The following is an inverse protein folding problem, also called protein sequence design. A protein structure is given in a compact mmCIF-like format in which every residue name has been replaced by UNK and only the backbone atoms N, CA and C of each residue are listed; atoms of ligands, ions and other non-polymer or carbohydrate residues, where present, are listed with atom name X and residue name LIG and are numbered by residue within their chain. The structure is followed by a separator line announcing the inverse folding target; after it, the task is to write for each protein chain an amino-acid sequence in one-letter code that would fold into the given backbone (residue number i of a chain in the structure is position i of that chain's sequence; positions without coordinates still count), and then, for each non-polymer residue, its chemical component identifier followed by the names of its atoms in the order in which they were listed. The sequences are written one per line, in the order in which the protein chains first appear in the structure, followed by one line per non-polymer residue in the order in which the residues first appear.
data_IF_166993588684
#
_entry.id   IF_166993588684
#
_cell.length_a   1.000
_cell.length_b   1.000
_cell.length_c   1.000
_cell.angle_alpha   90.00
_cell.angle_beta   90.00
_cell.angle_gamma   90.00
#
_symmetry.space_group_name_H-M   'P 1'
#
loop_
_entity.id
_entity.type
_entity.pdbx_description
1 polymer ?
#
# COMPACT_ATOMS: atom_id res chain seq x y z
N UNK A 1 -36.21 22.86 12.81
CA UNK A 1 -37.45 22.00 12.66
C UNK A 1 -36.65 20.36 12.21
N UNK A 2 -37.34 19.77 13.66
CA UNK A 2 -36.25 18.62 13.43
C UNK A 2 -37.74 17.96 12.63
N UNK A 3 -36.67 17.32 11.27
CA UNK A 3 -37.25 16.01 10.96
C UNK A 3 -38.04 14.63 11.34
N UNK A 4 -39.05 14.25 11.99
CA UNK A 4 -39.34 13.33 12.46
C UNK A 4 -39.37 12.43 11.23
N UNK A 5 -37.96 11.58 11.61
CA UNK A 5 -37.75 10.33 10.96
C UNK A 5 -38.87 9.28 10.71
N UNK A 6 -39.64 8.99 10.01
CA UNK A 6 -40.54 7.86 10.69
C UNK A 6 -39.91 6.60 10.95
N UNK A 7 -40.09 6.27 12.00
CA UNK A 7 -39.46 4.94 12.28
C UNK A 7 -39.56 3.82 11.71
N UNK A 8 -38.67 3.18 11.12
CA UNK A 8 -38.79 1.93 10.31
C UNK A 8 -39.26 0.62 11.61
N UNK A 9 -40.18 0.45 10.91
CA UNK A 9 -41.27 -0.93 11.96
C UNK A 9 -39.97 -1.40 12.41
N UNK A 10 -40.18 -2.02 13.62
CA UNK A 10 -39.19 -2.76 14.24
C UNK A 10 -39.10 -4.61 13.42
N UNK A 11 -38.17 -5.08 13.24
CA UNK A 11 -37.49 -6.49 12.99
C UNK A 11 -38.30 -7.63 13.79
N UNK A 12 -39.04 -8.24 13.08
CA UNK A 12 -39.56 -9.65 13.65
C UNK A 12 -38.30 -10.50 14.47
N UNK A 13 -38.78 -11.32 15.51
CA UNK A 13 -37.61 -12.46 15.92
C UNK A 13 -36.60 -13.04 14.77
N UNK A 14 -37.66 -13.53 14.01
CA UNK A 14 -36.75 -14.74 12.76
C UNK A 14 -36.23 -13.87 11.92
N UNK A 15 -36.82 -12.60 11.15
CA UNK A 15 -36.02 -11.71 10.56
C UNK A 15 -34.45 -11.43 11.17
N UNK A 16 -34.91 -10.82 12.30
CA UNK A 16 -33.86 -10.77 13.22
C UNK A 16 -32.30 -11.56 13.24
N UNK A 17 -33.01 -12.91 13.50
CA UNK A 17 -31.84 -14.00 13.28
C UNK A 17 -31.27 -14.60 12.36
N UNK A 18 -31.99 -14.32 10.86
CA UNK A 18 -31.75 -14.82 9.93
C UNK A 18 -30.76 -13.41 9.51
N UNK A 19 -31.03 -12.50 9.98
CA UNK A 19 -29.90 -11.20 9.38
C UNK A 19 -29.11 -11.24 10.22
N UNK A 20 -29.02 -11.93 11.67
CA UNK A 20 -27.66 -12.04 11.96
C UNK A 20 -26.82 -12.92 11.69
N UNK A 21 -27.37 -14.09 11.45
CA UNK A 21 -26.70 -15.42 10.59
C UNK A 21 -26.26 -14.49 9.07
N UNK A 22 -26.38 -14.41 8.51
CA UNK A 22 -26.68 -13.61 7.20
C UNK A 22 -25.20 -12.58 6.68
N UNK A 23 -24.83 -11.86 7.63
CA UNK A 23 -23.99 -11.12 8.40
C UNK A 23 -22.60 -12.19 9.21
N UNK A 24 -23.22 -12.16 9.84
CA UNK A 24 -22.10 -13.33 10.69
C UNK A 24 -22.10 -12.59 12.01
N UNK A 25 -23.13 -11.89 13.01
CA UNK A 25 -23.15 -11.49 13.66
C UNK A 25 -23.93 -13.37 15.13
N UNK A 26 -23.44 -12.89 15.96
CA UNK A 26 -23.51 -14.30 17.21
C UNK A 26 -24.05 -13.86 18.26
N UNK A 27 -25.47 -13.83 19.22
CA UNK A 27 -25.83 -13.08 20.01
C UNK A 27 -24.36 -14.15 21.44
N UNK A 28 -24.33 -13.71 22.05
CA UNK A 28 -23.65 -14.13 23.37
C UNK A 28 -24.72 -13.51 24.36
N UNK A 29 -25.74 -14.96 24.94
CA UNK A 29 -26.56 -14.87 25.84
C UNK A 29 -26.23 -14.66 27.24
N UNK A 30 -25.00 -14.92 27.72
CA UNK A 30 -24.51 -14.72 28.89
C UNK A 30 -23.87 -13.08 28.98
N UNK A 31 -23.16 -12.52 28.16
CA UNK A 31 -22.71 -11.45 28.02
C UNK A 31 -24.28 -10.20 27.49
N UNK A 32 -25.10 -10.83 27.35
CA UNK A 32 -25.91 -10.15 26.48
C UNK A 32 -25.84 -8.83 25.38
N UNK A 33 -24.62 -9.86 24.34
CA UNK A 33 -23.88 -8.60 23.87
C UNK A 33 -23.85 -9.50 22.50
N UNK A 34 -23.78 -8.66 21.39
CA UNK A 34 -23.48 -9.80 20.01
C UNK A 34 -22.33 -9.30 19.62
N UNK A 35 -21.61 -10.55 19.06
CA UNK A 35 -19.85 -10.83 18.34
C UNK A 35 -20.09 -10.79 16.92
N UNK A 36 -19.63 -9.75 16.32
CA UNK A 36 -19.08 -10.09 14.85
C UNK A 36 -17.97 -10.87 15.02
N UNK A 37 -18.74 -12.58 14.28
CA UNK A 37 -17.45 -13.84 14.05
C UNK A 37 -16.41 -13.74 12.98
N UNK A 38 -17.01 -12.55 12.17
CA UNK A 38 -16.07 -12.51 10.62
C UNK A 38 -15.02 -11.63 10.96
N UNK A 39 -15.22 -10.64 12.07
CA UNK A 39 -14.02 -9.87 12.82
C UNK A 39 -13.13 -10.53 13.56
N UNK A 40 -11.82 -10.03 13.05
CA UNK A 40 -10.91 -10.48 14.02
C UNK A 40 -11.00 -10.22 15.50
N UNK A 41 -10.21 -11.27 16.57
CA UNK A 41 -11.17 -10.81 17.81
C UNK A 41 -12.73 -10.67 17.91
N UNK A 42 -13.21 -10.85 17.15
CA UNK A 42 -14.78 -11.04 17.83
C UNK A 42 -15.53 -10.16 18.40
N UNK A 43 -15.30 -8.58 18.00
CA UNK A 43 -15.16 -7.53 18.80
C UNK A 43 -17.23 -7.70 19.18
N UNK A 44 -17.46 -6.92 20.85
CA UNK A 44 -18.74 -7.36 20.69
C UNK A 44 -19.38 -5.75 20.95
N UNK A 45 -20.75 -6.03 20.80
CA UNK A 45 -21.78 -4.46 20.45
C UNK A 45 -22.59 -4.67 21.37
N UNK A 46 -23.21 -3.58 21.89
CA UNK A 46 -24.17 -3.93 22.83
C UNK A 46 -25.41 -3.51 22.16
N UNK A 47 -26.94 -4.48 22.40
CA UNK A 47 -27.99 -4.06 21.82
C UNK A 47 -28.70 -3.08 22.21
N UNK A 48 -29.26 -2.44 20.92
CA UNK A 48 -30.01 -1.03 20.76
C UNK A 48 -31.14 -1.14 21.66
N UNK A 49 -31.39 -0.59 22.83
CA UNK A 49 -32.97 -1.35 23.72
C UNK A 49 -34.24 -0.19 23.43
N UNK A 50 -35.07 -0.51 23.22
CA UNK A 50 -37.08 -0.01 23.03
C UNK A 50 -37.48 -0.21 24.27
N UNK A 51 -36.95 0.91 25.49
CA UNK A 51 -37.83 -0.01 26.70
C UNK A 51 -37.07 -1.02 27.09
N UNK A 52 -37.66 -1.97 27.57
CA UNK A 52 -37.25 -3.28 28.38
C UNK A 52 -37.51 -4.39 27.01
N UNK A 53 -37.21 -4.07 25.93
CA UNK A 53 -37.03 -5.01 24.91
C UNK A 53 -35.89 -4.40 23.86
N UNK A 54 -35.01 -5.19 23.14
CA UNK A 54 -34.20 -5.02 22.09
C UNK A 54 -35.11 -4.28 20.77
N UNK A 55 -34.31 -3.36 20.11
CA UNK A 55 -35.07 -2.72 19.16
C UNK A 55 -33.86 -3.52 17.97
N UNK A 56 -34.69 -4.29 17.36
CA UNK A 56 -33.82 -5.54 16.74
C UNK A 56 -33.46 -4.77 15.45
N UNK A 57 -33.89 -3.68 14.59
CA UNK A 57 -34.11 -2.55 13.82
C UNK A 57 -32.52 -1.96 13.74
N UNK A 58 -32.77 -1.56 15.14
CA UNK A 58 -31.62 -0.51 15.23
C UNK A 58 -30.31 -1.31 15.88
N UNK A 59 -30.35 -2.88 16.51
CA UNK A 59 -29.48 -3.22 16.82
C UNK A 59 -28.69 -3.66 15.17
N UNK A 60 -29.05 -4.15 14.43
CA UNK A 60 -28.44 -4.75 13.58
C UNK A 60 -27.72 -3.24 12.84
N UNK A 61 -28.15 -2.15 12.77
CA UNK A 61 -28.32 -1.06 12.20
C UNK A 61 -26.36 -0.73 12.96
N UNK A 62 -26.72 -0.60 14.30
CA UNK A 62 -25.48 -0.53 14.89
C UNK A 62 -24.49 -1.43 15.21
N UNK A 63 -24.39 -2.79 14.77
CA UNK A 63 -23.50 -3.65 14.37
C UNK A 63 -23.13 -3.56 13.19
N UNK A 64 -23.70 -3.20 11.89
CA UNK A 64 -23.15 -2.96 10.74
C UNK A 64 -22.23 -1.69 10.72
N UNK A 65 -23.08 -0.60 11.72
CA UNK A 65 -22.11 0.89 11.48
C UNK A 65 -20.85 0.32 12.13
N UNK A 66 -20.78 -0.41 13.02
CA UNK A 66 -19.58 -0.51 14.23
C UNK A 66 -18.69 -1.70 13.05
N UNK A 67 -19.27 -2.49 11.85
CA UNK A 67 -18.16 -2.72 11.19
C UNK A 67 -17.68 -2.31 10.44
N UNK A 68 -18.22 -1.20 9.47
CA UNK A 68 -18.22 0.02 8.77
C UNK A 68 -16.91 0.50 9.05
N UNK A 69 -17.35 1.38 10.53
CA UNK A 69 -16.06 2.07 11.05
C UNK A 69 -14.76 1.18 11.80
N UNK A 70 -15.03 0.34 11.55
CA UNK A 70 -13.53 -0.73 11.85
C UNK A 70 -12.82 -0.88 10.79
N UNK A 71 -13.82 -1.07 9.41
CA UNK A 71 -12.97 -1.34 8.15
C UNK A 71 -12.19 -0.06 7.31
N UNK A 72 -13.10 1.41 7.59
CA UNK A 72 -12.41 2.65 7.79
C UNK A 72 -11.58 2.61 8.10
N UNK A 73 -11.64 2.70 9.95
CA UNK A 73 -10.21 3.11 10.05
C UNK A 73 -9.21 1.79 10.32
N UNK A 74 -9.30 1.16 9.58
CA UNK A 74 -8.36 -0.06 9.07
C UNK A 74 -7.41 0.37 7.62
N UNK A 75 -8.27 1.41 6.71
CA UNK A 75 -7.84 1.76 5.79
C UNK A 75 -7.47 3.25 5.60
N UNK A 76 -7.68 3.85 6.91
CA UNK A 76 -7.01 5.28 7.54
C UNK A 76 -5.75 4.60 8.26
N UNK A 77 -5.35 3.69 8.89
CA UNK A 77 -4.15 3.01 9.35
C UNK A 77 -3.22 2.76 7.97
N UNK A 78 -3.81 1.95 7.28
CA UNK A 78 -2.70 1.86 5.84
C UNK A 78 -2.67 2.75 5.16
N UNK A 79 -3.24 3.93 4.77
CA UNK A 79 -2.86 4.91 4.04
C UNK A 79 -1.89 5.82 4.95
N UNK A 80 -1.83 6.04 6.45
CA UNK A 80 -1.27 6.32 7.21
C UNK A 80 0.29 5.55 7.07
N UNK A 81 0.31 4.33 7.10
CA UNK A 81 1.21 3.86 6.87
C UNK A 81 2.11 3.39 5.56
N UNK A 82 1.31 3.69 4.46
CA UNK A 82 2.09 4.12 2.96
C UNK A 82 2.44 5.52 3.20
N UNK A 83 1.80 6.48 3.44
CA UNK A 83 2.40 7.53 3.44
C UNK A 83 3.96 7.57 4.24
N UNK A 84 4.39 6.96 5.41
CA UNK A 84 5.45 6.79 6.11
C UNK A 84 6.06 6.24 5.35
N UNK A 85 5.26 4.99 4.65
CA UNK A 85 6.87 4.08 3.55
C UNK A 85 7.71 5.20 2.44
N UNK A 86 6.40 6.33 1.72
CA UNK A 86 6.97 6.71 0.97
C UNK A 86 7.64 8.32 1.46
N UNK A 87 7.58 8.85 2.68
CA UNK A 87 8.22 9.35 3.60
C UNK A 87 9.78 9.21 3.92
N UNK A 88 9.30 7.59 4.09
CA UNK A 88 11.32 6.77 4.93
C UNK A 88 11.73 6.85 3.45
N UNK A 89 11.44 6.00 2.14
CA UNK A 89 11.71 6.03 0.60
C UNK A 89 12.45 7.43 0.41
N UNK A 90 12.11 8.82 1.28
CA UNK A 90 12.16 9.99 0.28
C UNK A 90 13.41 10.54 1.39
N UNK A 91 13.62 10.33 2.31
CA UNK A 91 14.80 10.85 3.51
C UNK A 91 15.56 9.58 3.58
N UNK A 92 15.86 8.46 3.46
CA UNK A 92 16.43 7.12 3.17
C UNK A 92 18.05 7.66 2.39
N UNK A 93 18.93 7.40 3.53
CA UNK A 93 20.06 8.13 2.85
C UNK A 93 20.49 6.75 1.60
N UNK A 94 20.28 7.40 0.43
CA UNK A 94 20.82 6.65 -0.62
C UNK A 94 22.15 6.91 -0.52
N UNK A 95 22.85 5.45 -0.08
CA UNK A 95 24.30 4.85 -0.27
C UNK A 95 24.84 5.56 -2.03
N UNK A 96 25.38 6.63 -1.78
CA UNK A 96 25.52 6.89 -3.66
C UNK A 96 26.97 6.10 -3.61
N UNK A 97 27.07 5.14 -4.23
CA UNK A 97 27.78 4.30 -5.05
C UNK A 97 29.34 4.90 -4.97
N UNK A 98 30.38 4.18 -5.03
CA UNK A 98 31.90 4.97 -4.74
C UNK A 98 31.64 5.53 -6.06
N UNK A 99 32.14 7.12 -5.82
CA UNK A 99 32.28 7.90 -7.16
C UNK A 99 32.51 8.04 -8.19
N UNK A 100 32.21 7.38 -8.99
CA UNK A 100 32.29 6.89 -10.41
C UNK A 100 33.02 8.33 -11.21
N UNK A 101 32.71 9.03 -10.34
CA UNK A 101 33.51 10.36 -11.06
C UNK A 101 35.47 10.87 -11.23
N UNK A 102 35.47 9.40 -9.88
CA UNK A 102 37.12 9.22 -9.93
C UNK A 102 37.64 8.57 -10.68
N UNK A 103 36.73 7.78 -11.70
CA UNK A 103 37.16 7.00 -13.02
C UNK A 103 37.58 7.60 -13.97
N UNK A 104 38.93 7.46 -14.48
CA UNK A 104 39.24 7.75 -16.06
C UNK A 104 39.56 6.96 -16.46
N UNK A 105 39.17 7.70 -18.31
CA UNK A 105 39.92 6.57 -19.59
C UNK A 105 39.26 5.09 -19.62
N UNK A 106 39.65 4.41 -19.37
CA UNK A 106 39.52 2.82 -20.00
C UNK A 106 38.32 2.07 -19.29
N UNK A 107 39.12 2.79 -17.47
CA UNK A 107 37.80 2.36 -16.94
C UNK A 107 36.64 2.97 -16.52
N UNK A 108 36.33 3.90 -16.72
CA UNK A 108 34.95 4.99 -16.65
C UNK A 108 34.25 4.59 -17.97
N UNK A 109 35.52 4.10 -19.18
CA UNK A 109 34.28 3.52 -20.23
C UNK A 109 33.63 1.68 -19.98
N UNK A 110 34.42 0.92 -19.57
CA UNK A 110 34.27 -0.23 -18.87
C UNK A 110 32.83 -0.06 -18.19
N UNK A 111 33.03 1.08 -16.62
CA UNK A 111 31.87 0.95 -15.90
C UNK A 111 30.96 1.73 -16.37
N UNK A 112 30.91 2.49 -17.55
CA UNK A 112 29.71 3.34 -17.89
C UNK A 112 28.79 2.36 -19.06
N UNK A 113 29.96 1.56 -20.05
CA UNK A 113 29.54 0.46 -20.15
C UNK A 113 28.56 -0.93 -20.00
N UNK A 114 28.98 -1.36 -18.37
CA UNK A 114 28.14 -2.00 -17.73
C UNK A 114 26.70 -1.07 -16.90
N UNK A 115 26.81 0.09 -16.51
CA UNK A 115 25.54 0.64 -16.23
C UNK A 115 24.60 1.19 -17.50
N UNK A 116 24.91 1.41 -18.54
CA UNK A 116 23.92 0.95 -19.64
C UNK A 116 22.91 0.02 -20.12
N UNK A 117 24.09 -1.40 -19.40
CA UNK A 117 23.28 -2.74 -19.41
C UNK A 117 22.42 -3.08 -18.04
N UNK A 118 22.80 -2.36 -17.36
CA UNK A 118 21.74 -2.47 -15.96
C UNK A 118 20.66 -1.60 -16.35
N UNK A 119 20.92 -0.36 -17.52
CA UNK A 119 19.70 0.53 -17.29
C UNK A 119 18.81 0.34 -18.56
N UNK A 120 19.61 -0.02 -19.44
CA UNK A 120 18.89 -0.60 -20.56
C UNK A 120 18.07 -1.97 -20.15
N UNK A 121 18.46 -2.58 -19.42
CA UNK A 121 17.87 -4.18 -18.76
C UNK A 121 16.39 -3.81 -17.99
N UNK A 122 16.64 -2.57 -17.10
CA UNK A 122 15.55 -1.79 -16.17
C UNK A 122 13.95 -1.18 -17.06
N UNK A 123 15.06 -0.57 -18.04
CA UNK A 123 13.95 0.36 -18.39
C UNK A 123 14.31 0.92 -19.64
N UNK A 124 13.33 1.61 -21.24
CA UNK A 124 13.20 2.68 -22.18
C UNK A 124 14.46 3.23 -22.52
N UNK A 125 16.12 2.77 -21.94
CA UNK A 125 16.85 3.56 -22.18
C UNK A 125 17.89 4.14 -20.73
N UNK A 126 19.37 4.21 -20.82
CA UNK A 126 19.69 5.25 -19.91
C UNK A 126 19.74 6.74 -19.95
N UNK A 127 19.00 7.33 -19.02
CA UNK A 127 19.05 8.15 -18.78
C UNK A 127 19.61 8.62 -17.96
N UNK A 128 20.07 10.58 -18.65
CA UNK A 128 21.21 11.00 -18.29
C UNK A 128 20.99 11.07 -16.48
N UNK A 129 20.15 11.80 -15.94
CA UNK A 129 19.11 11.91 -14.55
C UNK A 129 19.86 9.92 -14.00
N UNK A 130 19.98 9.42 -14.13
CA UNK A 130 19.78 8.19 -13.85
C UNK A 130 21.63 7.73 -13.56
N UNK A 131 22.72 8.05 -14.52
CA UNK A 131 23.74 7.67 -15.09
C UNK A 131 24.43 9.20 -13.47
N UNK A 132 23.82 10.16 -13.40
CA UNK A 132 24.10 11.21 -12.58
C UNK A 132 23.99 10.87 -11.15
N UNK A 133 22.85 10.27 -10.88
CA UNK A 133 22.42 9.62 -9.51
C UNK A 133 23.48 8.08 -9.09
N UNK A 134 24.02 7.83 -10.56
CA UNK A 134 25.19 6.82 -10.41
C UNK A 134 26.83 7.23 -9.52
N UNK A 135 26.56 8.57 -9.91
CA UNK A 135 28.02 9.49 -9.22
C UNK A 135 28.95 9.89 -10.57
N UNK A 136 28.42 10.07 -11.96
CA UNK A 136 28.79 9.99 -13.09
C UNK A 136 28.89 11.71 -13.12
N UNK A 137 29.85 12.34 -13.32
CA UNK A 137 30.14 13.70 -13.86
C UNK A 137 29.95 13.88 -15.51
N UNK A 138 28.92 14.99 -15.37
CA UNK A 138 28.37 15.37 -17.02
C UNK A 138 29.10 15.54 -17.93
N UNK A 139 30.49 16.09 -17.42
CA UNK A 139 31.69 16.04 -18.70
C UNK A 139 31.92 14.32 -18.97
N UNK A 140 32.07 13.30 -18.08
CA UNK A 140 33.32 12.03 -18.02
C UNK A 140 31.51 11.33 -19.14
N UNK A 141 30.36 11.47 -18.93
CA UNK A 141 29.58 10.72 -19.65
C UNK A 141 29.49 11.49 -20.98
N UNK A 142 29.26 12.80 -21.34
CA UNK A 142 29.56 13.17 -22.98
C UNK A 142 31.00 13.11 -23.74
N UNK A 143 31.97 12.60 -22.35
CA UNK A 143 33.46 12.18 -23.39
C UNK A 143 33.45 10.57 -23.69
N UNK A 144 32.62 10.18 -23.02
CA UNK A 144 32.59 8.79 -22.88
C UNK A 144 31.86 7.81 -23.33
N UNK A 145 30.56 8.36 -23.72
CA UNK A 145 29.12 7.60 -23.83
C UNK A 145 29.34 6.92 -25.13
N UNK A 146 29.87 7.26 -26.24
CA UNK A 146 29.88 6.78 -27.41
C UNK A 146 31.09 5.08 -27.30
N UNK A 147 31.71 5.09 -26.87
CA UNK A 147 32.64 4.53 -26.36
C UNK A 147 32.33 3.37 -25.62
N UNK A 148 31.58 3.68 -24.18
CA UNK A 148 30.79 2.98 -23.65
C UNK A 148 29.38 1.89 -24.15
N UNK A 149 29.15 3.07 -24.93
CA UNK A 149 27.79 2.12 -25.71
C UNK A 149 28.38 0.77 -26.67
N UNK A 150 28.99 1.46 -27.47
CA UNK A 150 29.88 0.21 -28.15
C UNK A 150 30.43 -0.77 -27.56
N UNK A 151 31.23 -0.47 -26.43
CA UNK A 151 31.46 -1.12 -25.82
C UNK A 151 30.33 -2.50 -24.88
N UNK A 152 29.06 -1.83 -24.63
CA UNK A 152 28.11 -2.50 -23.78
C UNK A 152 27.03 -2.88 -25.21
N UNK A 153 27.40 -2.44 -26.56
CA UNK A 153 26.66 -2.99 -27.40
C UNK A 153 27.65 -4.77 -27.90
N UNK A 154 28.85 -4.59 -27.85
CA UNK A 154 29.85 -5.57 -27.77
C UNK A 154 29.61 -6.99 -26.99
N UNK A 155 29.69 -6.70 -25.38
CA UNK A 155 29.46 -7.41 -24.40
C UNK A 155 27.90 -7.97 -24.17
N UNK A 156 26.67 -7.62 -24.65
CA UNK A 156 25.38 -7.95 -24.72
C UNK A 156 25.26 -9.10 -26.28
N UNK A 157 25.97 -8.63 -27.30
CA UNK A 157 25.49 -9.45 -28.51
C UNK A 157 27.02 -10.39 -28.75
N UNK A 158 27.77 -10.74 -27.50
CA UNK A 158 29.02 -11.92 -27.72
C UNK A 158 29.88 -11.43 -28.76
N UNK A 159 30.05 -9.81 -28.77
CA UNK A 159 31.22 -9.99 -29.83
C UNK A 159 32.52 -9.64 -29.43
N UNK A 160 33.80 -10.44 -29.24
CA UNK A 160 34.42 -10.99 -28.86
C UNK A 160 35.63 -9.99 -29.34
N UNK A 161 36.10 -9.00 -28.73
CA UNK A 161 37.40 -8.22 -29.08
C UNK A 161 38.38 -9.20 -28.17
#
# INVERSE_FOLDING_TARGET
MAKLQKSSPDLSAAAFEQQLKLHGFFHIRAEGRFADVRAKGCPRTEPVMRGKRIDRQATLAALLAAREARAEAAAAAEAVQIERERVASLIAPVAMPAARASLDGAAAIAQLADDFIVLTTRSDGAALPDLLRMGWRKSQVFEHTDAARNLAYSRQNGAAV
#
